data_IF_160845114145
#
_entry.id   IF_160845114145
#
_cell.length_a   1.000
_cell.length_b   1.000
_cell.length_c   1.000
_cell.angle_alpha   90.00
_cell.angle_beta   90.00
_cell.angle_gamma   90.00
#
_symmetry.space_group_name_H-M   'P 1'
#
loop_
_entity.id
_entity.type
_entity.pdbx_description
1 polymer ?
#
# COMPACT_ATOMS: atom_id res chain seq x y z
N UNK A 1 -4.82 12.67 -10.45
CA UNK A 1 -4.22 13.46 -12.45
C UNK A 1 -2.48 13.12 -12.54
N UNK A 2 -2.06 12.30 -13.38
CA UNK A 2 -0.74 11.90 -13.90
C UNK A 2 -0.54 13.40 -14.71
N UNK A 3 0.08 13.84 -15.12
CA UNK A 3 0.64 14.61 -16.05
C UNK A 3 1.38 14.16 -17.08
N UNK A 4 0.55 14.06 -18.54
CA UNK A 4 1.25 12.73 -19.42
C UNK A 4 2.61 13.16 -19.52
N UNK A 5 2.86 15.01 -19.70
CA UNK A 5 3.51 15.79 -20.29
C UNK A 5 4.79 15.57 -19.34
N UNK A 6 5.03 15.57 -18.14
CA UNK A 6 6.42 15.09 -17.31
C UNK A 6 6.59 13.47 -17.61
N UNK A 7 5.96 12.54 -18.32
CA UNK A 7 6.72 11.03 -18.59
C UNK A 7 7.36 11.24 -20.04
N UNK A 8 6.20 12.03 -21.42
CA UNK A 8 6.89 12.25 -22.84
C UNK A 8 8.22 13.23 -22.59
N UNK A 9 9.14 13.36 -22.03
CA UNK A 9 10.24 14.38 -22.04
C UNK A 9 10.12 15.65 -20.99
N UNK A 10 9.54 15.80 -20.48
CA UNK A 10 9.60 16.85 -19.02
C UNK A 10 10.43 16.28 -18.43
N UNK A 11 10.68 14.91 -17.46
CA UNK A 11 11.50 14.37 -16.66
C UNK A 11 13.12 14.57 -17.49
N UNK A 12 12.89 14.11 -19.00
CA UNK A 12 14.02 14.47 -19.49
C UNK A 12 14.50 15.88 -19.70
N UNK A 13 13.74 16.83 -19.80
CA UNK A 13 14.23 18.65 -19.70
C UNK A 13 14.29 18.95 -18.25
N UNK A 14 13.90 18.32 -17.54
CA UNK A 14 14.29 18.53 -16.36
C UNK A 14 15.45 18.11 -15.46
N UNK A 15 15.91 16.89 -16.23
CA UNK A 15 17.06 16.22 -16.26
C UNK A 15 18.31 17.19 -17.23
N UNK A 16 18.50 17.58 -18.05
CA UNK A 16 19.20 18.30 -18.92
C UNK A 16 19.31 19.91 -18.29
N UNK A 17 17.90 20.50 -17.71
CA UNK A 17 18.14 21.53 -16.45
C UNK A 17 18.81 21.72 -15.42
N UNK A 18 18.80 20.62 -14.49
CA UNK A 18 19.29 20.00 -13.65
C UNK A 18 21.25 19.66 -13.83
N UNK A 19 21.79 19.33 -15.27
CA UNK A 19 22.89 19.10 -15.62
C UNK A 19 23.48 20.30 -16.10
N UNK A 20 22.59 21.22 -16.48
CA UNK A 20 22.95 22.63 -17.13
C UNK A 20 23.22 23.40 -15.70
N UNK A 21 22.40 23.70 -14.61
CA UNK A 21 22.86 24.08 -13.61
C UNK A 21 23.81 23.33 -12.73
N UNK A 22 24.23 21.96 -13.00
CA UNK A 22 25.45 21.38 -12.05
C UNK A 22 26.71 21.77 -12.96
N UNK A 23 26.72 21.87 -13.91
CA UNK A 23 27.64 22.57 -14.98
C UNK A 23 27.59 24.10 -14.75
N UNK A 24 27.00 25.17 -14.67
CA UNK A 24 26.91 26.56 -14.44
C UNK A 24 27.53 26.53 -12.94
N UNK A 25 27.05 26.01 -12.02
CA UNK A 25 27.32 25.72 -10.09
C UNK A 25 29.20 25.42 -10.44
N UNK A 26 29.58 24.62 -10.88
CA UNK A 26 30.43 24.33 -10.94
C UNK A 26 31.68 24.66 -11.99
N UNK A 27 31.56 25.39 -12.53
CA UNK A 27 32.36 26.61 -13.71
C UNK A 27 32.91 27.16 -12.76
N UNK A 28 34.33 27.37 -12.96
CA UNK A 28 34.77 28.63 -12.17
C UNK A 28 34.59 30.16 -12.69
N UNK A 29 34.27 30.59 -11.73
CA UNK A 29 34.26 32.11 -11.73
C UNK A 29 32.61 32.33 -12.04
N UNK A 30 31.65 31.15 -11.97
CA UNK A 30 30.36 31.78 -12.23
C UNK A 30 29.41 32.17 -10.27
N UNK A 31 28.82 33.14 -11.15
CA UNK A 31 27.83 34.14 -9.79
C UNK A 31 27.35 32.88 -8.77
N UNK A 32 26.43 32.05 -10.12
CA UNK A 32 25.80 30.99 -9.34
C UNK A 32 26.12 30.11 -8.37
N UNK A 33 27.75 29.90 -8.43
CA UNK A 33 28.49 28.95 -7.49
C UNK A 33 28.61 29.92 -6.25
N UNK A 34 28.54 30.95 -6.25
CA UNK A 34 28.93 32.11 -5.17
C UNK A 34 27.31 32.35 -3.97
N UNK A 35 26.07 32.20 -5.16
CA UNK A 35 24.71 32.46 -4.66
C UNK A 35 24.29 31.09 -3.77
N UNK A 36 24.63 29.78 -4.47
CA UNK A 36 24.48 28.18 -4.18
C UNK A 36 25.48 27.97 -2.88
N UNK A 37 26.73 28.24 -2.98
CA UNK A 37 27.68 28.36 -1.99
C UNK A 37 27.43 29.07 -0.55
N UNK A 38 26.61 29.81 -0.49
CA UNK A 38 26.18 30.52 0.80
C UNK A 38 26.32 29.85 2.02
N UNK A 39 26.97 30.33 3.05
CA UNK A 39 27.02 29.50 4.27
C UNK A 39 25.75 28.28 4.64
N UNK A 40 24.32 28.89 4.41
CA UNK A 40 23.44 28.26 5.14
C UNK A 40 22.67 27.26 4.01
N UNK A 41 22.86 27.33 2.80
CA UNK A 41 22.27 26.35 2.22
C UNK A 41 23.68 25.38 2.12
N UNK A 42 25.36 25.71 1.71
CA UNK A 42 25.94 24.28 2.25
C UNK A 42 25.89 23.92 3.59
N UNK A 43 25.25 24.56 4.51
CA UNK A 43 24.86 23.95 5.56
C UNK A 43 24.16 22.58 5.50
N UNK A 44 23.37 23.17 4.92
CA UNK A 44 21.85 22.41 4.61
C UNK A 44 22.52 21.25 3.87
N UNK A 45 23.00 21.85 3.06
CA UNK A 45 23.51 20.37 1.57
C UNK A 45 24.26 19.34 1.98
N UNK A 46 25.14 19.84 3.36
CA UNK A 46 26.38 18.93 4.07
C UNK A 46 25.30 18.03 4.80
N UNK A 47 23.86 18.26 5.58
CA UNK A 47 23.36 17.16 6.38
C UNK A 47 22.43 16.74 5.77
N UNK A 48 22.36 17.30 4.57
CA UNK A 48 21.05 16.53 3.74
C UNK A 48 20.39 15.48 4.23
N UNK A 49 21.17 14.26 4.26
CA UNK A 49 21.32 12.82 4.69
C UNK A 49 20.31 12.62 5.86
N UNK A 50 21.08 13.67 7.37
CA UNK A 50 20.47 13.56 8.10
C UNK A 50 18.99 14.16 8.33
N UNK A 51 18.95 15.14 7.54
CA UNK A 51 17.68 16.30 7.68
C UNK A 51 16.53 14.88 7.31
N UNK A 52 17.22 14.09 6.06
CA UNK A 52 15.74 13.38 4.79
C UNK A 52 15.48 11.95 6.28
N UNK A 53 16.53 11.86 7.00
CA UNK A 53 16.16 10.33 8.16
C UNK A 53 15.57 10.82 9.32
N UNK A 54 15.72 11.98 9.68
CA UNK A 54 14.87 12.34 11.43
C UNK A 54 14.13 13.06 10.61
N UNK A 55 13.81 13.69 9.63
CA UNK A 55 12.11 14.73 9.87
C UNK A 55 11.31 13.62 9.82
N UNK A 56 11.38 12.69 8.86
CA UNK A 56 10.01 11.72 9.51
C UNK A 56 9.53 11.56 10.29
N UNK A 57 10.57 10.62 11.01
CA UNK A 57 9.87 10.12 11.88
C UNK A 57 9.81 11.33 13.16
N UNK A 58 10.47 12.43 12.99
CA UNK A 58 10.65 13.39 14.18
C UNK A 58 8.91 14.37 14.17
N UNK A 59 8.40 14.33 12.79
CA UNK A 59 7.29 15.03 12.36
C UNK A 59 6.28 13.98 13.22
N UNK A 60 6.15 12.19 12.83
CA UNK A 60 5.69 11.29 13.79
C UNK A 60 5.01 11.54 14.85
N UNK A 61 6.01 11.34 15.82
CA UNK A 61 6.19 11.84 16.67
C UNK A 61 5.44 12.47 17.71
N UNK A 62 5.64 13.85 16.99
CA UNK A 62 4.93 15.09 17.80
C UNK A 62 3.10 14.76 16.81
N UNK A 63 3.30 14.50 15.69
CA UNK A 63 1.74 14.03 15.47
C UNK A 63 0.85 12.81 16.52
N UNK A 64 0.49 13.60 17.01
CA UNK A 64 -0.51 12.55 17.94
C UNK A 64 -1.27 11.29 16.61
N UNK A 65 -1.56 11.78 15.85
CA UNK A 65 -2.59 11.22 14.98
C UNK A 65 -2.13 11.79 13.41
N UNK A 66 -1.91 10.20 12.89
CA UNK A 66 -0.98 10.66 11.01
C UNK A 66 -2.15 11.37 10.15
N UNK A 67 -3.06 12.01 10.42
CA UNK A 67 -3.97 12.34 9.62
C UNK A 67 -3.74 13.79 9.23
N UNK A 68 -4.34 14.49 11.41
CA UNK A 68 -3.94 16.12 11.11
C UNK A 68 -2.68 16.74 10.59
N UNK A 69 -3.07 17.86 10.14
CA UNK A 69 -1.84 18.86 9.90
C UNK A 69 -1.52 19.20 11.19
N UNK A 70 -0.02 19.09 11.39
CA UNK A 70 0.57 20.01 12.15
C UNK A 70 0.06 21.49 12.44
N UNK A 71 -0.69 21.96 13.74
CA UNK A 71 -0.01 23.58 14.14
C UNK A 71 1.39 23.82 13.70
N UNK A 72 0.97 25.52 13.44
CA UNK A 72 2.27 26.17 13.09
C UNK A 72 3.59 26.13 13.66
N UNK A 73 2.95 25.93 15.43
CA UNK A 73 3.83 25.53 16.46
C UNK A 73 4.62 24.91 16.12
N UNK A 74 3.35 23.53 16.24
CA UNK A 74 4.11 22.37 16.18
C UNK A 74 4.93 22.05 14.83
N UNK A 75 4.98 22.28 13.70
CA UNK A 75 5.97 22.44 12.69
C UNK A 75 7.62 22.79 12.95
N UNK A 76 7.01 24.02 13.63
CA UNK A 76 9.12 24.94 13.56
C UNK A 76 9.29 24.16 14.87
N UNK A 77 8.59 23.51 16.03
CA UNK A 77 9.25 22.62 17.52
C UNK A 77 10.08 21.20 16.16
N UNK A 78 8.95 20.75 15.26
CA UNK A 78 9.55 19.72 14.47
C UNK A 78 10.71 19.96 13.90
N UNK A 79 10.84 20.80 12.70
CA UNK A 79 11.97 21.26 12.27
C UNK A 79 12.88 22.00 13.39
N UNK A 80 13.14 22.55 14.49
CA UNK A 80 14.00 22.77 15.32
C UNK A 80 14.40 21.23 15.99
N UNK A 81 13.86 20.52 16.09
CA UNK A 81 14.20 18.93 16.49
C UNK A 81 14.66 18.54 15.91
N UNK A 82 14.27 18.00 14.68
CA UNK A 82 15.13 17.38 13.05
C UNK A 82 16.73 18.15 13.13
N UNK A 83 16.66 19.60 13.00
CA UNK A 83 18.24 20.19 12.70
C UNK A 83 18.88 20.14 14.11
N UNK A 84 18.26 20.01 15.26
CA UNK A 84 19.19 19.19 16.36
C UNK A 84 19.80 17.89 16.54
N UNK A 85 18.68 17.38 16.09
CA UNK A 85 19.27 15.61 15.81
C UNK A 85 20.18 15.91 14.77
N UNK A 86 19.89 16.35 13.69
CA UNK A 86 20.84 16.05 12.51
C UNK A 86 22.01 16.88 12.64
N UNK A 87 22.14 17.96 13.37
CA UNK A 87 23.64 18.67 13.55
C UNK A 87 24.37 17.31 14.64
N UNK A 88 23.48 16.95 15.75
CA UNK A 88 24.18 15.50 16.12
C UNK A 88 24.59 14.68 15.91
N UNK A 89 24.02 14.18 14.85
CA UNK A 89 24.22 12.96 13.62
C UNK A 89 25.55 13.40 12.97
N UNK A 90 25.11 14.13 12.02
CA UNK A 90 26.54 14.98 11.57
C UNK A 90 27.73 15.23 12.36
N UNK A 91 27.74 15.38 13.61
CA UNK A 91 29.38 15.60 14.40
C UNK A 91 29.88 14.70 14.91
N UNK A 92 28.81 13.75 15.62
CA UNK A 92 29.04 12.23 16.15
C UNK A 92 29.14 10.75 14.98
N UNK A 93 28.92 11.46 14.08
CA UNK A 93 28.01 9.71 14.01
C UNK A 93 28.90 9.66 12.32
N UNK A 94 28.31 11.06 11.41
CA UNK A 94 28.28 10.96 9.89
C UNK A 94 29.99 11.48 9.54
N UNK A 95 30.35 12.51 10.83
CA UNK A 95 31.93 13.33 10.46
C UNK A 95 32.92 12.19 11.03
N UNK A 96 32.70 11.48 11.74
CA UNK A 96 33.62 10.47 12.00
C UNK A 96 33.97 9.17 10.72
N UNK A 97 32.47 8.52 10.50
CA UNK A 97 32.85 7.72 9.41
C UNK A 97 33.38 8.20 7.91
N UNK A 98 33.40 9.39 7.78
CA UNK A 98 33.71 10.00 6.34
C UNK A 98 34.75 10.32 6.51
N UNK A 99 35.58 10.58 7.40
CA UNK A 99 37.05 10.79 7.61
C UNK A 99 37.73 9.20 7.84
N UNK A 100 37.11 8.53 8.08
CA UNK A 100 37.93 6.99 8.57
C UNK A 100 38.46 6.54 9.46
N UNK A 101 38.25 7.40 10.79
CA UNK A 101 38.62 7.27 12.22
C UNK A 101 37.95 6.36 12.98
N UNK A 102 36.87 5.73 12.50
CA UNK A 102 35.97 4.95 13.01
C UNK A 102 36.69 3.96 14.33
N UNK A 103 37.87 3.74 13.56
CA UNK A 103 38.33 2.63 15.07
C UNK A 103 38.78 3.62 16.02
N UNK A 104 39.38 4.88 16.09
CA UNK A 104 39.67 6.03 16.99
C UNK A 104 38.24 6.26 17.88
N UNK A 105 37.15 6.50 16.84
CA UNK A 105 35.96 6.80 17.46
C UNK A 105 35.59 5.98 18.78
N UNK A 106 35.85 4.13 18.54
CA UNK A 106 35.49 3.38 19.11
C UNK A 106 35.82 2.88 20.80
N UNK A 107 37.50 3.46 20.35
CA UNK A 107 38.12 3.52 21.64
C UNK A 107 37.95 5.13 22.30
N UNK A 108 37.50 5.91 22.10
CA UNK A 108 37.28 7.00 22.60
C UNK A 108 35.90 7.65 23.23
N UNK A 109 34.90 6.69 22.52
CA UNK A 109 33.44 6.85 23.07
C UNK A 109 33.52 5.92 24.73
N UNK A 110 34.30 5.11 25.00
CA UNK A 110 34.63 4.74 26.33
C UNK A 110 35.10 5.85 27.35
N UNK A 111 35.67 7.32 26.62
CA UNK A 111 36.72 8.56 27.11
C UNK A 111 36.14 9.49 27.70
N UNK A 112 35.07 10.31 26.48
CA UNK A 112 34.56 11.38 26.54
C UNK A 112 32.76 11.10 26.84
N UNK A 113 32.43 12.04 28.00
CA UNK A 113 30.44 11.69 28.55
C UNK A 113 29.96 12.80 27.24
N UNK A 114 30.25 13.59 26.75
CA UNK A 114 29.91 14.10 25.66
C UNK A 114 29.54 13.90 24.60
N UNK A 115 30.43 12.81 24.01
CA UNK A 115 30.42 11.75 23.08
C UNK A 115 29.26 10.78 23.22
N UNK A 116 29.65 9.92 24.18
CA UNK A 116 29.01 8.97 24.82
C UNK A 116 27.37 9.08 24.68
N UNK A 117 27.03 10.60 25.90
CA UNK A 117 25.82 11.04 25.52
C UNK A 117 25.18 11.46 23.72
N UNK A 118 26.11 11.69 23.40
CA UNK A 118 24.87 12.01 21.78
C UNK A 118 25.08 11.06 20.79
N UNK A 119 25.85 9.83 20.68
CA UNK A 119 25.94 8.25 20.52
C UNK A 119 24.92 7.63 21.03
N UNK A 120 24.90 7.77 22.51
CA UNK A 120 23.99 7.21 23.00
C UNK A 120 22.20 7.49 22.79
N UNK A 121 22.03 8.72 22.32
CA UNK A 121 21.22 9.92 22.13
C UNK A 121 20.70 9.35 20.51
N UNK A 122 21.47 9.25 19.53
CA UNK A 122 21.23 8.55 18.37
C UNK A 122 20.91 7.28 18.49
N UNK A 123 21.62 6.97 18.91
CA UNK A 123 21.38 5.01 18.88
C UNK A 123 20.16 4.70 19.80
N UNK A 124 19.90 5.91 21.05
CA UNK A 124 18.09 5.80 21.59
C UNK A 124 17.25 6.07 20.59
N UNK A 125 17.74 7.45 19.58
CA UNK A 125 16.73 7.40 18.52
C UNK A 125 16.48 6.44 17.66
N UNK A 126 17.43 5.76 17.09
CA UNK A 126 17.66 4.65 16.21
C UNK A 126 17.20 3.40 16.39
N UNK A 127 17.23 3.06 17.67
CA UNK A 127 16.35 2.23 18.48
C UNK A 127 15.29 2.16 18.85
N UNK A 128 15.08 3.26 19.05
CA UNK A 128 13.36 3.92 19.77
C UNK A 128 12.72 4.06 18.54
N UNK A 129 13.27 4.34 17.05
CA UNK A 129 12.61 4.13 15.81
C UNK A 129 12.48 3.05 15.11
N UNK A 130 13.47 2.17 15.50
CA UNK A 130 14.05 0.75 15.28
C UNK A 130 12.99 -0.13 15.64
N UNK A 131 12.86 0.04 17.33
CA UNK A 131 12.25 -0.23 18.71
C UNK A 131 10.18 0.00 18.41
N UNK A 132 10.24 1.49 17.69
CA UNK A 132 8.56 1.66 17.10
C UNK A 132 8.55 0.83 15.73
N UNK A 133 9.35 0.43 15.24
CA UNK A 133 9.42 -0.51 13.94
C UNK A 133 8.67 -2.26 14.38
N UNK A 134 9.40 -2.20 15.75
CA UNK A 134 10.10 -4.10 16.10
C UNK A 134 8.72 -4.27 17.45
N UNK A 135 8.59 -3.02 18.12
CA UNK A 135 8.14 -2.82 19.50
C UNK A 135 6.60 -2.31 19.12
N UNK A 136 6.64 -1.50 17.81
CA UNK A 136 4.94 -1.60 16.94
C UNK A 136 4.60 -3.06 17.32
N UNK A 137 3.79 -3.24 18.29
CA UNK A 137 3.28 -4.60 18.08
C UNK A 137 2.69 -4.75 16.59
N UNK A 138 3.18 -5.74 16.08
CA UNK A 138 2.09 -6.04 14.84
C UNK A 138 0.48 -5.72 15.20
N UNK A 139 0.23 -4.40 15.35
CA UNK A 139 -1.29 -4.41 15.25
C UNK A 139 -1.08 -4.79 14.48
N UNK A 140 -1.84 -6.29 14.39
CA UNK A 140 -2.59 -6.39 13.23
C UNK A 140 -3.55 -5.42 13.61
N UNK A 141 -4.06 -4.58 12.36
CA UNK A 141 -5.07 -3.52 12.00
C UNK A 141 -6.48 -4.57 12.09
N UNK A 142 -7.00 -5.04 13.48
CA UNK A 142 -7.72 -6.26 13.58
C UNK A 142 -7.56 -7.29 14.51
N UNK A 143 -8.19 -7.97 15.13
CA UNK A 143 -7.99 -9.39 16.05
C UNK A 143 -7.88 -10.70 14.93
N UNK A 144 -6.54 -10.61 14.21
CA UNK A 144 -6.75 -12.19 14.21
C UNK A 144 -4.93 -12.27 14.24
N UNK A 145 -4.48 -13.66 14.49
CA UNK A 145 -3.69 -14.28 14.94
C UNK A 145 -2.60 -14.66 13.87
N UNK A 146 -1.21 -14.14 14.34
CA UNK A 146 -0.27 -14.53 12.92
C UNK A 146 0.33 -16.12 12.69
N UNK A 147 -1.09 -16.75 12.69
CA UNK A 147 -0.63 -17.83 12.27
C UNK A 147 -0.58 -18.12 10.64
N UNK A 148 0.82 -18.29 9.84
CA UNK A 148 0.40 -18.78 8.73
C UNK A 148 -0.33 -20.38 8.22
N UNK A 149 -1.84 -19.73 7.62
CA UNK A 149 -2.59 -20.87 7.48
C UNK A 149 -1.71 -20.67 6.10
N UNK A 150 -0.65 -21.77 5.72
CA UNK A 150 -0.51 -22.56 4.19
C UNK A 150 -2.42 -23.05 3.94
N UNK A 151 -2.18 -22.80 2.81
CA UNK A 151 -3.46 -23.24 1.86
C UNK A 151 -3.40 -24.54 1.69
N UNK A 152 -3.68 -25.33 2.71
CA UNK A 152 -3.93 -27.14 2.62
C UNK A 152 -5.36 -26.66 2.32
N UNK A 153 -6.06 -27.19 0.69
CA UNK A 153 -6.61 -28.02 0.96
C UNK A 153 -7.27 -29.09 1.49
N UNK A 154 -8.74 -28.91 2.12
CA UNK A 154 -9.30 -30.79 3.13
C UNK A 154 -8.92 -31.53 1.85
N UNK A 155 -8.30 -32.60 2.01
CA UNK A 155 -8.66 -33.85 1.53
C UNK A 155 -10.19 -34.25 1.88
N UNK A 156 -10.77 -34.01 1.16
CA UNK A 156 -12.19 -35.55 0.71
C UNK A 156 -11.38 -36.96 0.91
N UNK A 157 -11.14 -37.33 2.02
CA UNK A 157 -12.15 -38.97 2.11
C UNK A 157 -12.27 -39.45 2.93
N UNK A 158 -13.54 -39.99 3.32
CA UNK A 158 -13.69 -41.36 3.94
C UNK A 158 -13.44 -42.59 3.45
N UNK A 159 -13.13 -43.57 4.30
CA UNK A 159 -11.87 -44.67 4.16
C UNK A 159 -12.74 -46.13 3.35
N UNK A 160 -12.17 -46.23 2.67
CA UNK A 160 -12.24 -47.85 2.24
C UNK A 160 -11.23 -48.71 1.43
N UNK A 161 -10.37 -49.61 1.82
CA UNK A 161 -9.87 -50.76 1.78
C UNK A 161 -10.05 -51.10 -0.09
N UNK A 162 -8.87 -51.27 -0.34
CA UNK A 162 -8.21 -52.90 -0.44
C UNK A 162 -6.91 -52.10 -1.51
N UNK A 163 -5.65 -53.45 -1.62
CA UNK A 163 -4.51 -53.33 -2.26
C UNK A 163 -4.29 -54.30 -3.05
N UNK A 164 -3.85 -53.55 -4.33
CA UNK A 164 -2.97 -54.79 -5.63
C UNK A 164 -2.07 -54.28 -5.96
N UNK A 165 -1.09 -54.57 -5.64
CA UNK A 165 0.55 -55.23 -6.41
C UNK A 165 0.82 -54.48 -7.86
N UNK A 166 1.96 -53.87 -7.91
CA UNK A 166 3.11 -53.89 -9.24
C UNK A 166 3.18 -55.18 -9.89
N UNK A 167 3.81 -55.36 -10.59
CA UNK A 167 5.36 -55.35 -10.92
C UNK A 167 5.79 -54.66 -12.04
N UNK A 168 7.02 -53.91 -11.88
CA UNK A 168 8.35 -53.49 -12.21
C UNK A 168 8.19 -53.87 -14.57
N UNK A 169 8.54 -53.09 -15.01
CA UNK A 169 9.02 -53.39 -16.30
C UNK A 169 9.80 -51.68 -16.62
N UNK A 170 11.29 -52.35 -16.64
CA UNK A 170 12.13 -51.53 -17.33
C UNK A 170 12.23 -51.22 -18.89
N UNK A 171 12.76 -50.42 -19.54
CA UNK A 171 13.14 -50.24 -20.76
C UNK A 171 12.64 -48.57 -21.42
N UNK A 172 14.23 -48.34 -21.55
CA UNK A 172 14.64 -46.98 -22.19
C UNK A 172 15.17 -47.07 -23.72
N UNK A 173 15.75 -46.40 -24.26
CA UNK A 173 14.63 -44.67 -24.24
C UNK A 173 14.53 -44.80 -26.13
N UNK A 174 13.37 -43.89 -26.19
CA UNK A 174 13.06 -43.42 -27.60
C UNK A 174 12.27 -42.44 -27.70
N UNK A 175 13.33 -40.93 -28.35
CA UNK A 175 13.40 -40.11 -28.77
C UNK A 175 12.16 -39.42 -29.41
N UNK A 176 10.78 -39.04 -28.54
CA UNK A 176 9.93 -38.84 -29.33
C UNK A 176 9.40 -37.09 -28.41
N UNK A 177 9.63 -36.29 -28.93
CA UNK A 177 9.21 -34.88 -28.01
C UNK A 177 7.29 -34.50 -28.57
N UNK A 178 6.75 -35.49 -27.06
CA UNK A 178 5.45 -35.12 -27.37
C UNK A 178 4.90 -33.86 -26.99
N UNK A 179 4.82 -33.18 -27.03
CA UNK A 179 3.85 -32.05 -26.38
C UNK A 179 3.18 -32.79 -25.08
N UNK A 180 3.09 -32.53 -23.45
CA UNK A 180 2.44 -33.10 -23.00
C UNK A 180 1.80 -31.47 -22.48
N UNK A 181 0.85 -31.27 -23.17
CA UNK A 181 0.04 -30.09 -22.68
C UNK A 181 -0.36 -30.77 -21.69
N UNK A 182 -0.20 -29.80 -20.41
CA UNK A 182 -0.49 -30.15 -18.85
C UNK A 182 -2.20 -30.08 -19.00
N UNK A 183 -3.16 -30.79 -17.67
CA UNK A 183 -4.14 -30.69 -18.11
C UNK A 183 -4.30 -28.94 -17.59
N UNK A 184 -4.76 -28.41 -18.38
CA UNK A 184 -5.27 -26.56 -17.48
C UNK A 184 -6.74 -27.36 -16.90
N UNK A 185 -7.13 -27.69 -15.57
CA UNK A 185 -8.09 -27.76 -15.44
C UNK A 185 -8.28 -26.41 -14.86
N UNK A 186 -8.97 -25.59 -15.61
CA UNK A 186 -9.76 -24.09 -15.55
C UNK A 186 -10.22 -24.45 -14.41
N UNK A 187 -9.81 -24.01 -13.26
CA UNK A 187 -10.63 -24.12 -11.82
C UNK A 187 -11.58 -22.95 -12.50
N UNK A 188 -13.17 -23.19 -12.00
CA UNK A 188 -14.30 -22.80 -12.19
C UNK A 188 -14.11 -21.41 -12.01
N UNK A 189 -14.68 -20.74 -12.43
CA UNK A 189 -15.06 -18.98 -12.13
C UNK A 189 -15.88 -18.72 -10.95
N UNK A 190 -15.28 -18.28 -9.88
CA UNK A 190 -15.66 -17.78 -8.83
C UNK A 190 -17.35 -16.98 -8.94
N UNK A 191 -18.38 -17.58 -7.71
CA UNK A 191 -19.42 -17.18 -8.31
C UNK A 191 -19.32 -15.45 -8.15
N UNK A 192 -18.90 -14.97 -6.74
CA UNK A 192 -18.65 -13.60 -6.23
C UNK A 192 -17.48 -13.42 -6.18
N UNK A 193 -17.01 -12.43 -6.44
CA UNK A 193 -15.36 -11.79 -6.49
C UNK A 193 -15.83 -10.19 -6.14
N UNK A 194 -14.71 -9.93 -5.06
CA UNK A 194 -14.89 -8.78 -4.51
C UNK A 194 -13.53 -8.36 -4.87
N UNK A 195 -13.24 -7.11 -5.67
CA UNK A 195 -11.71 -5.97 -5.55
C UNK A 195 -11.80 -5.07 -4.85
N UNK A 196 -10.98 -4.40 -3.80
CA UNK A 196 -10.78 -3.22 -2.99
C UNK A 196 -9.91 -2.50 -2.44
N UNK A 197 -9.84 -1.85 -2.01
CA UNK A 197 -8.58 -0.74 -1.21
C UNK A 197 -8.88 -1.56 0.12
N UNK A 198 -8.02 -0.07 0.96
CA UNK A 198 -8.25 -0.95 2.45
C UNK A 198 -9.15 -0.72 3.09
N UNK A 199 -10.58 -0.09 2.93
CA UNK A 199 -11.58 -0.05 3.37
C UNK A 199 -12.01 -1.55 3.40
N UNK A 200 -11.68 -2.49 1.91
CA UNK A 200 -12.35 -3.84 2.01
C UNK A 200 -11.21 -4.35 2.61
N UNK A 201 -10.23 -4.14 2.47
CA UNK A 201 -9.50 -5.18 3.44
C UNK A 201 -9.69 -5.08 5.00
N UNK A 202 -10.36 -4.55 5.64
CA UNK A 202 -10.96 -4.11 6.64
C UNK A 202 -12.51 -5.63 6.98
N UNK A 203 -13.15 -5.72 5.89
CA UNK A 203 -13.81 -6.57 5.76
C UNK A 203 -13.72 -7.87 5.31
N UNK A 204 -12.41 -8.36 4.95
CA UNK A 204 -12.27 -9.59 3.84
C UNK A 204 -12.27 -11.17 4.13
N UNK A 205 -12.66 -10.80 5.76
CA UNK A 205 -12.77 -12.70 6.51
C UNK A 205 -14.42 -12.46 6.34
N UNK A 206 -14.83 -11.63 6.04
CA UNK A 206 -16.31 -11.48 6.87
C UNK A 206 -16.98 -12.03 5.15
N UNK A 207 -16.21 -11.43 4.31
CA UNK A 207 -16.83 -11.57 2.94
C UNK A 207 -16.37 -12.63 2.38
N UNK A 208 -15.17 -13.45 2.50
CA UNK A 208 -14.60 -14.37 2.61
C UNK A 208 -15.93 -15.48 3.20
N UNK A 209 -16.22 -15.59 4.32
CA UNK A 209 -17.26 -15.92 5.44
C UNK A 209 -19.05 -16.01 4.09
N UNK A 210 -19.28 -14.83 3.63
CA UNK A 210 -20.67 -14.53 3.05
C UNK A 210 -19.95 -15.22 1.47
N UNK A 211 -18.93 -16.13 1.45
CA UNK A 211 -18.64 -16.84 0.03
C UNK A 211 -18.21 -15.80 -0.88
N UNK A 212 -17.78 -14.79 -0.21
CA UNK A 212 -16.65 -14.18 -1.74
C UNK A 212 -15.09 -14.36 -2.02
N UNK A 213 -14.89 -14.78 -3.00
CA UNK A 213 -13.28 -14.43 -3.24
C UNK A 213 -12.93 -13.10 -3.65
N UNK A 214 -12.34 -12.59 -2.60
CA UNK A 214 -11.69 -11.49 -2.15
C UNK A 214 -10.36 -11.11 -2.52
N UNK A 215 -10.05 -10.21 -3.37
CA UNK A 215 -8.92 -9.37 -3.67
C UNK A 215 -8.67 -8.35 -3.28
N UNK A 216 -8.48 -7.57 -2.09
CA UNK A 216 -8.24 -6.57 -1.49
C UNK A 216 -6.87 -6.37 -0.81
N UNK A 217 -6.53 -4.84 -0.93
CA UNK A 217 -4.93 -4.29 -0.71
C UNK A 217 -4.95 -3.00 -0.18
N UNK A 218 -4.69 -2.41 0.88
CA UNK A 218 -4.05 -1.20 1.27
C UNK A 218 -3.26 -0.57 0.00
N UNK A 219 -3.69 1.06 0.09
CA UNK A 219 -3.07 1.78 -1.01
C UNK A 219 -3.03 1.33 -1.87
N UNK A 220 -4.42 0.85 -2.47
CA UNK A 220 -4.65 0.60 -4.27
C UNK A 220 -5.50 1.55 -4.18
N UNK A 221 -5.06 1.58 -6.10
CA UNK A 221 -5.74 2.66 -6.25
C UNK A 221 -6.28 2.15 -7.88
N UNK A 222 -7.25 3.18 -8.56
CA UNK A 222 -7.57 2.88 -9.90
C UNK A 222 -6.54 1.77 -11.37
N UNK A 223 -5.14 2.02 -11.26
CA UNK A 223 -4.60 1.12 -12.09
C UNK A 223 -4.37 -0.50 -11.30
N UNK A 224 -4.61 -0.52 -10.41
CA UNK A 224 -4.16 -1.45 -9.39
C UNK A 224 -5.54 -2.05 -9.34
N UNK A 225 -6.53 -1.89 -9.33
CA UNK A 225 -7.73 -2.13 -9.28
C UNK A 225 -7.81 -3.20 -10.89
N UNK A 226 -7.57 -2.26 -11.91
CA UNK A 226 -7.52 -2.55 -13.38
C UNK A 226 -6.20 -3.84 -13.57
N UNK A 227 -5.62 -4.12 -13.06
CA UNK A 227 -4.59 -4.65 -12.42
C UNK A 227 -5.37 -6.25 -12.11
N UNK A 228 -5.86 -5.71 -11.15
CA UNK A 228 -6.46 -7.55 -10.37
C UNK A 228 -7.53 -7.74 -11.22
N UNK A 229 -8.28 -7.01 -12.01
CA UNK A 229 -9.27 -7.39 -12.80
C UNK A 229 -8.76 -8.50 -14.04
N UNK A 230 -7.42 -7.91 -14.78
CA UNK A 230 -6.67 -8.50 -15.64
C UNK A 230 -6.35 -9.93 -14.96
N UNK A 231 -5.41 -9.71 -13.87
CA UNK A 231 -5.15 -11.09 -13.11
C UNK A 231 -6.11 -12.04 -12.77
N UNK A 232 -7.05 -11.54 -12.38
CA UNK A 232 -8.34 -12.60 -12.12
C UNK A 232 -9.18 -13.04 -13.29
N UNK A 233 -9.29 -12.43 -14.32
CA UNK A 233 -9.50 -12.91 -15.11
C UNK A 233 -8.33 -13.78 -15.80
N UNK A 234 -7.32 -13.58 -16.17
CA UNK A 234 -6.16 -14.35 -16.83
C UNK A 234 -6.10 -15.60 -15.69
N UNK A 235 -6.70 -15.88 -14.79
CA UNK A 235 -6.77 -17.05 -13.72
C UNK A 235 -8.03 -17.40 -13.69
N UNK A 236 -9.17 -17.57 -14.43
CA UNK A 236 -9.98 -17.72 -14.48
C UNK A 236 -10.69 -17.69 -13.34
N UNK A 237 -10.12 -17.03 -12.39
CA UNK A 237 -11.31 -17.06 -11.16
C UNK A 237 -12.15 -15.69 -11.25
N UNK A 238 -12.34 -14.88 -12.11
CA UNK A 238 -13.41 -13.99 -13.02
C UNK A 238 -13.80 -14.22 -13.97
N UNK A 239 -14.70 -14.69 -14.41
CA UNK A 239 -15.65 -15.57 -15.63
C UNK A 239 -17.00 -15.40 -15.73
N UNK A 240 -16.96 -16.46 -16.78
CA UNK A 240 -18.65 -16.50 -16.90
C UNK A 240 -19.62 -16.82 -15.85
N UNK A 241 -20.70 -16.22 -15.51
CA UNK A 241 -21.70 -16.12 -14.20
C UNK A 241 -21.10 -15.57 -13.06
N UNK A 242 -20.02 -14.97 -13.03
CA UNK A 242 -19.34 -13.89 -11.97
C UNK A 242 -19.89 -12.72 -11.71
N UNK A 243 -20.19 -12.33 -10.30
CA UNK A 243 -20.91 -11.23 -10.25
C UNK A 243 -19.75 -10.83 -9.08
N UNK A 244 -19.25 -9.49 -9.99
CA UNK A 244 -18.23 -8.34 -9.11
C UNK A 244 -18.33 -7.28 -8.50
N UNK A 245 -17.96 -7.13 -7.37
CA UNK A 245 -17.94 -6.01 -6.46
C UNK A 245 -16.58 -5.08 -6.38
N UNK A 246 -16.99 -3.75 -6.51
CA UNK A 246 -15.52 -2.95 -6.83
C UNK A 246 -15.27 -1.88 -5.86
N UNK A 247 -14.43 -1.89 -4.87
CA UNK A 247 -14.61 -0.77 -3.80
C UNK A 247 -12.90 0.01 -4.64
N UNK A 248 -13.71 1.57 -5.19
CA UNK A 248 -12.15 2.21 -6.07
C UNK A 248 -12.03 3.57 -5.78
N UNK A 249 -10.91 3.96 -5.34
CA UNK A 249 -11.02 5.84 -5.46
C UNK A 249 -11.04 6.40 -3.83
N UNK A 250 -10.75 5.56 -2.94
CA UNK A 250 -10.84 5.63 -1.77
C UNK A 250 -8.99 6.65 -1.60
N UNK A 251 -7.95 5.72 -2.44
CA UNK A 251 -6.49 6.45 -2.31
C UNK A 251 -5.94 6.94 -3.85
N UNK A 252 -6.61 7.20 -4.19
CA UNK A 252 -6.50 8.36 -5.18
C UNK A 252 -7.82 8.99 -6.60
N UNK A 253 -7.84 9.98 -6.91
CA UNK A 253 -8.83 10.83 -7.69
C UNK A 253 -9.21 9.97 -8.64
N UNK A 254 -10.05 10.03 -9.55
CA UNK A 254 -10.72 8.75 -10.29
C UNK A 254 -11.43 9.61 -11.48
N UNK A 255 -11.54 9.74 -12.69
CA UNK A 255 -12.31 9.92 -14.00
C UNK A 255 -13.10 9.30 -14.50
N UNK A 256 -13.66 9.64 -15.90
CA UNK A 256 -13.89 8.80 -16.76
C UNK A 256 -13.39 7.59 -17.16
N UNK A 257 -11.82 8.71 -17.67
CA UNK A 257 -10.78 7.23 -18.50
C UNK A 257 -10.24 5.98 -17.28
N UNK A 258 -9.78 6.03 -16.23
CA UNK A 258 -9.62 5.40 -15.11
C UNK A 258 -10.66 4.29 -15.31
N UNK A 259 -12.26 4.73 -15.27
CA UNK A 259 -13.32 3.87 -14.85
C UNK A 259 -13.28 2.93 -16.18
N UNK A 260 -13.28 3.68 -17.42
CA UNK A 260 -13.49 3.25 -18.67
C UNK A 260 -12.32 1.93 -18.88
N UNK A 261 -11.28 2.29 -18.24
CA UNK A 261 -9.82 1.46 -18.48
C UNK A 261 -10.46 -0.20 -17.91
N UNK A 262 -11.29 0.05 -16.45
CA UNK A 262 -11.53 -1.32 -15.54
C UNK A 262 -12.78 -1.71 -16.19
N UNK A 263 -13.47 -1.15 -16.52
CA UNK A 263 -14.53 -1.75 -17.18
C UNK A 263 -13.74 -2.56 -18.45
N UNK A 264 -13.29 -2.08 -19.20
CA UNK A 264 -12.85 -3.32 -20.59
C UNK A 264 -11.93 -4.12 -20.13
N UNK A 265 -11.47 -4.55 -19.22
CA UNK A 265 -11.17 -5.62 -18.54
C UNK A 265 -11.79 -6.48 -18.11
N UNK A 266 -13.43 -6.23 -17.87
CA UNK A 266 -13.78 -7.60 -17.03
C UNK A 266 -14.23 -7.93 -18.15
N UNK A 267 -14.43 -9.61 -18.26
CA UNK A 267 -15.16 -10.49 -19.15
C UNK A 267 -16.57 -9.94 -19.36
N UNK A 268 -16.94 -10.51 -20.56
CA UNK A 268 -18.52 -9.73 -20.96
C UNK A 268 -19.14 -10.79 -20.31
N UNK A 269 -19.04 -12.46 -19.89
CA UNK A 269 -19.76 -13.11 -18.93
C UNK A 269 -19.64 -12.79 -17.66
N UNK A 270 -19.37 -11.83 -17.07
CA UNK A 270 -19.58 -11.36 -15.81
C UNK A 270 -21.28 -11.32 -15.92
N UNK A 271 -22.08 -11.24 -14.73
CA UNK A 271 -23.49 -11.15 -15.32
C UNK A 271 -23.91 -10.56 -13.98
N UNK A 272 -22.78 -9.95 -13.16
CA UNK A 272 -23.17 -8.55 -12.20
C UNK A 272 -21.84 -7.92 -12.18
N UNK A 273 -22.02 -6.47 -12.24
CA UNK A 273 -21.07 -5.48 -12.00
C UNK A 273 -21.55 -4.67 -10.66
N UNK A 274 -21.11 -4.57 -9.46
CA UNK A 274 -21.37 -3.13 -8.12
C UNK A 274 -20.22 -2.23 -7.99
N UNK A 275 -20.56 -1.40 -7.84
CA UNK A 275 -19.36 0.08 -7.57
C UNK A 275 -19.89 0.17 -6.09
N UNK A 276 -18.88 0.53 -4.81
CA UNK A 276 -19.13 1.54 -4.26
C UNK A 276 -18.80 2.61 -3.89
N UNK A 277 -19.48 3.58 -3.51
CA UNK A 277 -19.41 4.51 -3.28
C UNK A 277 -18.38 4.79 -2.25
N UNK A 278 -17.56 5.64 -1.43
CA UNK A 278 -16.07 6.05 -0.98
C UNK A 278 -16.71 6.93 0.22
N UNK A 279 -16.13 6.68 1.71
CA UNK A 279 -16.57 7.72 2.70
C UNK A 279 -15.04 7.82 3.12
N UNK A 280 -14.52 8.96 3.10
CA UNK A 280 -13.52 9.85 3.60
C UNK A 280 -13.87 11.09 3.53
N UNK A 281 -12.28 11.60 4.82
CA UNK A 281 -12.53 13.48 4.71
C UNK A 281 -11.98 13.61 4.08
N UNK A 282 -11.59 13.47 2.75
CA UNK A 282 -10.60 14.28 1.53
C UNK A 282 -11.12 14.51 -0.03
N UNK A 283 -10.83 15.80 -0.19
CA UNK A 283 -11.59 16.51 -1.13
C UNK A 283 -11.83 16.17 -2.48
N UNK A 284 -11.13 14.81 -2.86
CA UNK A 284 -11.76 14.00 -4.01
C UNK A 284 -13.19 13.34 -3.94
N UNK A 285 -13.19 12.57 -3.05
CA UNK A 285 -14.10 11.66 -2.47
C UNK A 285 -15.55 11.94 -3.32
N UNK A 286 -16.03 13.71 -2.97
CA UNK A 286 -17.58 13.79 -3.27
C UNK A 286 -17.39 13.98 -4.89
N UNK A 287 -16.40 14.41 -5.55
CA UNK A 287 -16.48 14.35 -7.39
C UNK A 287 -16.01 12.46 -7.74
N UNK A 288 -15.42 11.52 -7.15
CA UNK A 288 -15.11 10.22 -7.39
C UNK A 288 -16.81 9.70 -6.87
N UNK A 289 -17.59 10.05 -5.61
CA UNK A 289 -18.58 9.21 -5.95
C UNK A 289 -19.25 9.96 -6.44
N UNK A 290 -19.80 11.07 -6.96
CA UNK A 290 -21.15 11.39 -8.32
C UNK A 290 -20.67 10.65 -9.17
N UNK A 291 -19.20 10.39 -9.75
CA UNK A 291 -18.52 9.42 -10.67
C UNK A 291 -19.22 7.91 -10.84
N UNK A 292 -19.26 7.45 -9.38
CA UNK A 292 -19.46 6.15 -8.98
C UNK A 292 -21.14 6.18 -8.59
N UNK A 293 -21.81 6.99 -8.71
CA UNK A 293 -23.67 7.38 -8.74
C UNK A 293 -23.86 7.58 -10.27
N UNK A 294 -22.82 8.39 -11.05
CA UNK A 294 -23.21 7.97 -12.37
C UNK A 294 -23.49 6.91 -13.07
N UNK A 295 -22.29 5.84 -13.15
CA UNK A 295 -21.95 4.25 -13.99
C UNK A 295 -23.43 4.13 -14.39
N UNK A 296 -24.51 3.72 -13.96
CA UNK A 296 -25.87 2.63 -14.44
C UNK A 296 -26.16 3.62 -15.28
N UNK A 297 -26.13 5.17 -15.35
CA UNK A 297 -26.11 5.39 -16.71
C UNK A 297 -25.54 5.65 -17.81
N UNK A 298 -24.06 4.89 -17.66
CA UNK A 298 -23.24 5.35 -18.74
C UNK A 298 -23.41 3.77 -18.74
N UNK A 299 -23.03 2.89 -18.41
CA UNK A 299 -22.90 0.82 -18.14
C UNK A 299 -24.79 0.78 -17.39
N UNK A 300 -25.25 0.21 -18.19
CA UNK A 300 -26.72 0.34 -18.05
C UNK A 300 -26.74 -1.34 -16.79
N UNK A 301 -25.88 -1.91 -17.19
CA UNK A 301 -25.49 -3.45 -16.19
C UNK A 301 -24.79 -3.16 -14.64
N UNK A 302 -24.58 -1.92 -14.64
CA UNK A 302 -23.47 -1.53 -13.35
C UNK A 302 -24.49 -0.83 -11.86
N UNK A 303 -24.48 -1.44 -11.05
CA UNK A 303 -25.30 -1.36 -9.82
C UNK A 303 -24.20 0.11 -8.66
N UNK A 304 -24.92 0.35 -7.81
CA UNK A 304 -24.05 0.98 -6.93
C UNK A 304 -24.58 0.25 -5.42
N UNK A 305 -23.15 0.56 -4.57
CA UNK A 305 -23.55 0.12 -3.04
C UNK A 305 -23.57 1.13 -2.60
N UNK A 306 -24.13 2.55 -2.18
CA UNK A 306 -23.88 3.14 -0.94
C UNK A 306 -23.44 3.43 -0.02
N UNK A 307 -22.34 2.96 0.42
CA UNK A 307 -21.22 2.99 1.42
C UNK A 307 -20.85 4.16 2.19
N UNK A 308 -21.46 5.42 1.34
CA UNK A 308 -20.91 7.06 1.79
C UNK A 308 -22.34 7.54 2.74
N UNK A 309 -23.06 7.26 2.09
CA UNK A 309 -24.48 7.43 2.82
C UNK A 309 -24.68 6.34 4.06
N UNK A 310 -23.83 5.45 4.29
CA UNK A 310 -24.24 4.19 5.35
C UNK A 310 -23.14 4.08 6.54
N UNK A 311 -22.08 4.56 6.26
CA UNK A 311 -21.05 4.87 6.94
C UNK A 311 -20.88 4.94 8.11
N UNK A 312 -21.58 6.25 8.18
CA UNK A 312 -22.02 7.11 9.82
C UNK A 312 -22.88 6.10 11.06
N UNK A 313 -23.12 5.07 10.46
CA UNK A 313 -24.24 4.21 11.07
C UNK A 313 -22.86 3.46 12.04
N UNK A 314 -21.91 3.27 11.51
CA UNK A 314 -20.92 2.58 12.04
C UNK A 314 -19.84 3.08 12.67
N UNK A 315 -19.18 2.84 13.84
CA UNK A 315 -17.76 3.72 13.68
C UNK A 315 -16.64 3.21 13.32
N UNK A 316 -16.43 4.08 12.84
CA UNK A 316 -14.88 4.04 12.02
C UNK A 316 -14.03 4.55 12.89
N UNK A 317 -12.60 3.78 12.18
CA UNK A 317 -11.38 4.74 12.90
C UNK A 317 -11.62 5.91 13.41
N UNK A 318 -10.30 6.52 13.97
CA UNK A 318 -9.59 7.86 13.95
C UNK A 318 -9.87 8.54 13.11
N UNK A 319 -9.34 8.01 11.97
CA UNK A 319 -9.07 8.79 10.77
C UNK A 319 -10.80 8.93 9.47
N UNK A 320 -11.64 8.20 10.13
CA UNK A 320 -13.11 8.20 9.61
C UNK A 320 -12.95 7.70 8.32
N UNK A 321 -12.23 6.84 8.08
CA UNK A 321 -11.54 6.03 6.41
C UNK A 321 -11.99 4.31 6.93
N UNK A 322 -11.18 3.98 7.97
CA UNK A 322 -11.44 2.38 7.84
C UNK A 322 -11.99 1.64 9.02
N UNK A 323 -12.08 0.55 9.14
CA UNK A 323 -13.54 -0.43 9.64
C UNK A 323 -12.73 -0.99 10.73
N UNK A 324 -11.98 -1.30 10.74
CA UNK A 324 -11.38 -2.41 11.86
C UNK A 324 -11.36 -2.10 13.22
N UNK A 325 -11.35 -0.67 13.53
CA UNK A 325 -11.08 -0.33 14.99
C UNK A 325 -12.76 -0.49 16.10
N UNK A 326 -13.70 -0.71 15.04
CA UNK A 326 -14.97 -1.19 16.26
C UNK A 326 -14.95 -2.36 16.37
N UNK A 327 -14.15 -3.02 16.59
CA UNK A 327 -14.39 -4.49 16.81
C UNK A 327 -14.80 -5.36 15.27
N UNK A 328 -15.90 -6.70 15.53
CA UNK A 328 -16.08 -7.45 13.49
C UNK A 328 -17.29 -6.32 13.58
N UNK A 329 -17.91 -5.43 14.51
CA UNK A 329 -18.91 -4.40 13.67
C UNK A 329 -19.55 -4.18 12.57
N UNK A 330 -18.39 -2.86 12.61
CA UNK A 330 -17.90 -2.14 11.17
C UNK A 330 -17.77 -2.83 9.83
N UNK A 331 -17.21 -4.06 10.06
CA UNK A 331 -16.75 -4.97 8.84
C UNK A 331 -17.91 -6.05 8.74
N UNK A 332 -19.23 -6.70 9.60
CA UNK A 332 -20.20 -7.26 9.25
C UNK A 332 -21.20 -6.29 8.98
N UNK A 333 -21.18 -4.77 9.07
CA UNK A 333 -21.82 -4.06 8.49
C UNK A 333 -21.89 -3.84 6.78
N UNK A 334 -20.42 -3.83 6.53
CA UNK A 334 -19.86 -2.94 5.28
C UNK A 334 -19.72 -4.38 4.55
N UNK A 335 -19.97 -5.91 4.99
CA UNK A 335 -20.29 -7.18 4.36
C UNK A 335 -21.90 -7.16 4.14
N UNK A 336 -22.41 -6.90 5.31
CA UNK A 336 -23.89 -7.03 5.05
C UNK A 336 -24.65 -6.18 3.82
N UNK A 337 -24.14 -5.02 3.92
CA UNK A 337 -24.13 -3.82 3.11
C UNK A 337 -23.85 -4.88 1.35
N UNK A 338 -22.84 -5.19 0.80
CA UNK A 338 -22.41 -6.03 0.29
C UNK A 338 -22.98 -7.25 -0.13
N UNK A 339 -23.79 -8.13 0.76
CA UNK A 339 -24.17 -9.49 0.37
C UNK A 339 -25.79 -9.10 0.02
N UNK A 340 -26.17 -7.85 1.00
CA UNK A 340 -27.44 -7.56 0.70
C UNK A 340 -27.83 -6.90 -0.30
N UNK A 341 -26.49 -6.46 -1.02
CA UNK A 341 -27.05 -5.94 -2.93
C UNK A 341 -26.60 -6.75 -3.56
N UNK A 342 -25.70 -7.85 -3.43
CA UNK A 342 -26.10 -8.76 -4.41
C UNK A 342 -26.88 -10.16 -4.03
N UNK A 343 -28.30 -9.74 -3.14
CA UNK A 343 -29.30 -11.08 -2.91
C UNK A 343 -28.60 -12.47 -2.09
N UNK A 344 -27.68 -12.10 -1.11
CA UNK A 344 -26.83 -13.23 -0.51
C UNK A 344 -27.49 -13.02 0.86
N UNK A 345 -27.62 -14.52 1.59
CA UNK A 345 -27.78 -14.00 3.22
C UNK A 345 -26.92 -13.17 3.75
N UNK A 346 -27.54 -12.85 4.95
CA UNK A 346 -26.25 -12.00 6.20
C UNK A 346 -25.55 -12.38 6.47
N UNK A 347 -24.33 -12.37 7.16
CA UNK A 347 -23.82 -12.85 8.48
C UNK A 347 -23.61 -12.36 9.72
N UNK A 348 -23.40 -13.35 10.72
CA UNK A 348 -23.91 -12.93 11.92
C UNK A 348 -22.32 -12.80 12.92
#
# INVERSE_FOLDING_TARGET
VYDPWLFRGGFLLTGLLTLVLIAAVTHQGAAAGSLLGNKVLLWIGTRSYGLYLFHWPIIQFIRKEAQVLLSPVEFVVAMLLTGAVTEASYRYIETPIRTGHFKEMLAGVRRDAKQMMAVGTVVAVVALAGCSMIVADPHCVGDQDCAQTQNTVPPDTTPDTTPVTSPSGSSVPGDTTASTEAPTTTAAAQRYVAIGESVMVGAVNQLQTGGFYVDAKENRGPEGVKNAVIKLRDAGVLGDGSTLVIQVGTNAPMGDAEVAAIMAEIPAGVVGVYFMTLHAGVDWIPGNNELIRALPTTYPGVQVIDWDARAGEVQLCSDGIHITCGGSGPALFYTNLILGAVGLPLVS
#
